data_IF_659694610295
#
_entry.id   IF_659694610295
#
_cell.length_a   1.000
_cell.length_b   1.000
_cell.length_c   1.000
_cell.angle_alpha   90.00
_cell.angle_beta   90.00
_cell.angle_gamma   90.00
#
_symmetry.space_group_name_H-M   'P 1'
#
loop_
_entity.id
_entity.type
_entity.pdbx_description
1 polymer ?
#
# COMPACT_ATOMS: atom_id res chain seq x y z
N UNK A 1 -3.54 -12.79 13.17
CA UNK A 1 -3.23 -12.30 12.03
C UNK A 1 -2.37 -12.51 11.50
N UNK A 2 -1.73 -12.28 9.87
CA UNK A 2 -0.63 -12.56 9.48
C UNK A 2 -0.16 -10.87 9.46
N UNK A 3 -1.19 -9.53 9.10
CA UNK A 3 -0.49 -8.29 9.19
C UNK A 3 -0.06 -8.20 10.82
N UNK A 4 -0.82 -8.59 11.61
CA UNK A 4 -0.41 -8.44 12.84
C UNK A 4 0.79 -9.13 13.59
N UNK A 5 0.81 -10.31 13.01
CA UNK A 5 2.07 -10.97 13.00
C UNK A 5 3.69 -10.70 12.63
N UNK A 6 3.50 -9.54 11.01
CA UNK A 6 4.53 -9.25 10.47
C UNK A 6 4.73 -7.65 11.69
N UNK A 7 3.74 -7.26 11.88
CA UNK A 7 4.20 -5.89 12.65
C UNK A 7 4.86 -6.10 14.10
N UNK A 8 4.62 -7.61 14.46
CA UNK A 8 5.14 -7.89 15.96
C UNK A 8 6.35 -8.43 15.78
N UNK A 9 6.64 -8.71 14.53
CA UNK A 9 8.36 -9.47 13.95
C UNK A 9 9.20 -7.92 14.02
N UNK A 10 8.19 -7.18 13.55
CA UNK A 10 9.29 -6.21 12.79
C UNK A 10 9.82 -5.30 14.22
N UNK A 11 8.73 -4.89 15.30
CA UNK A 11 9.23 -5.22 16.40
C UNK A 11 10.03 -5.87 16.94
N UNK A 12 10.59 -6.86 16.65
CA UNK A 12 11.23 -7.40 17.39
C UNK A 12 12.53 -7.39 16.78
N UNK A 13 12.65 -7.08 15.39
CA UNK A 13 13.99 -7.04 14.63
C UNK A 13 14.71 -5.95 14.82
N UNK A 14 13.83 -4.76 15.52
CA UNK A 14 14.20 -2.91 15.92
C UNK A 14 14.92 -3.38 17.17
N UNK A 15 15.21 -4.56 17.59
CA UNK A 15 16.12 -4.25 19.06
C UNK A 15 16.40 -3.34 19.68
N UNK A 16 14.87 -2.88 19.95
CA UNK A 16 14.74 -1.52 20.90
C UNK A 16 15.08 -0.36 20.50
N UNK A 17 15.07 -0.05 19.27
CA UNK A 17 15.16 0.70 18.18
C UNK A 17 14.26 1.61 18.24
N UNK A 18 14.40 3.16 18.46
CA UNK A 18 12.57 3.50 18.12
C UNK A 18 12.30 3.51 16.42
N UNK A 19 10.94 3.03 16.45
CA UNK A 19 10.52 3.37 15.23
C UNK A 19 9.52 4.61 14.93
N UNK A 20 9.22 5.26 13.77
CA UNK A 20 8.50 6.60 13.42
C UNK A 20 7.97 6.33 12.14
N UNK A 21 7.34 7.30 12.01
CA UNK A 21 5.66 6.70 10.63
C UNK A 21 5.78 5.32 10.78
N UNK A 22 5.60 4.19 11.25
CA UNK A 22 4.84 3.21 10.92
C UNK A 22 3.75 2.94 10.63
N UNK A 23 2.88 4.15 10.97
CA UNK A 23 1.49 3.77 9.98
C UNK A 23 1.87 4.12 8.51
N UNK A 24 2.84 5.01 7.63
CA UNK A 24 3.23 4.89 6.50
C UNK A 24 3.77 3.84 5.91
N UNK A 25 4.84 3.05 6.81
CA UNK A 25 5.54 2.15 6.39
C UNK A 25 4.79 0.94 6.35
N UNK A 26 3.81 0.41 6.74
CA UNK A 26 2.96 -0.93 6.86
C UNK A 26 2.26 -0.48 5.84
N UNK A 27 1.63 1.12 5.40
CA UNK A 27 0.80 1.59 4.66
C UNK A 27 1.43 1.15 3.08
N UNK A 28 2.46 1.41 3.02
CA UNK A 28 2.73 1.60 1.23
C UNK A 28 3.82 -0.09 1.28
N UNK A 29 3.57 -0.99 2.07
CA UNK A 29 3.79 -2.01 2.34
C UNK A 29 2.32 -3.20 1.51
N UNK A 30 1.38 -2.62 2.07
CA UNK A 30 0.44 -3.24 1.67
C UNK A 30 -0.27 -2.19 0.26
N UNK A 31 0.01 -1.12 0.01
CA UNK A 31 -0.24 -0.34 -1.12
C UNK A 31 -0.13 -0.73 -2.17
N UNK A 32 1.50 -0.74 -2.09
CA UNK A 32 1.98 -1.13 -3.48
C UNK A 32 1.08 -2.37 -4.14
N UNK A 33 1.51 -3.60 -3.23
CA UNK A 33 0.71 -4.58 -4.00
C UNK A 33 -0.13 -4.75 -4.37
N UNK A 34 -0.69 -4.23 -3.59
CA UNK A 34 -2.38 -3.74 -4.20
C UNK A 34 -2.82 -2.97 -5.14
N UNK A 35 -2.10 -2.29 -5.38
CA UNK A 35 -2.16 -1.28 -6.59
C UNK A 35 -1.55 -2.07 -8.00
N UNK A 36 -0.51 -2.41 -7.89
CA UNK A 36 0.21 -3.07 -8.91
C UNK A 36 -0.87 -4.31 -8.92
N UNK A 37 -1.69 -5.24 -8.24
CA UNK A 37 -2.58 -6.16 -8.29
C UNK A 37 -3.68 -5.76 -9.29
N UNK A 38 -4.20 -4.82 -8.73
CA UNK A 38 -5.52 -4.31 -8.94
C UNK A 38 -5.26 -3.65 -10.39
N UNK A 39 -3.97 -2.78 -10.77
CA UNK A 39 -3.87 -2.24 -12.45
C UNK A 39 -4.03 -3.41 -13.11
N UNK A 40 -3.23 -4.59 -12.80
CA UNK A 40 -2.64 -5.69 -13.96
C UNK A 40 -4.38 -5.98 -13.98
N UNK A 41 -5.75 -6.51 -12.95
CA UNK A 41 -6.67 -7.13 -13.11
C UNK A 41 -7.19 -6.49 -13.90
N UNK A 42 -7.30 -4.63 -14.05
CA UNK A 42 -8.06 -4.18 -14.80
C UNK A 42 -7.49 -3.41 -15.87
N UNK A 43 -6.19 -4.16 -16.82
CA UNK A 43 -5.11 -3.60 -17.99
C UNK A 43 -5.39 -2.01 -17.67
N UNK A 44 -4.62 -1.93 -16.47
CA UNK A 44 -4.44 -0.55 -16.23
C UNK A 44 -5.73 0.87 -16.28
N UNK A 45 -6.52 0.52 -16.25
CA UNK A 45 -7.54 0.97 -16.62
C UNK A 45 -8.24 1.81 -15.34
N UNK A 46 -7.49 2.99 -14.74
CA UNK A 46 -7.74 3.93 -13.57
C UNK A 46 -9.31 4.18 -12.76
N UNK A 47 -9.96 4.28 -14.11
CA UNK A 47 -11.25 4.05 -13.87
C UNK A 47 -11.87 2.89 -13.27
N UNK A 48 -11.65 1.88 -13.53
CA UNK A 48 -11.77 0.53 -13.17
C UNK A 48 -11.25 0.62 -11.50
N UNK A 49 -9.62 0.65 -11.76
CA UNK A 49 -9.54 0.44 -10.58
C UNK A 49 -9.87 1.09 -9.19
N UNK A 50 -10.26 2.39 -9.27
CA UNK A 50 -10.69 3.51 -8.54
C UNK A 50 -11.97 2.96 -7.79
N UNK A 51 -13.24 2.43 -8.80
CA UNK A 51 -14.08 1.72 -8.63
C UNK A 51 -14.11 0.40 -7.56
N UNK A 52 -12.69 -0.40 -7.65
CA UNK A 52 -12.64 -1.47 -7.01
C UNK A 52 -12.16 -1.26 -5.74
N UNK A 53 -10.89 -0.28 -5.42
CA UNK A 53 -10.31 0.09 -4.37
C UNK A 53 -11.51 0.82 -3.51
N UNK A 54 -12.18 1.48 -3.97
CA UNK A 54 -13.47 2.19 -3.30
C UNK A 54 -12.52 3.55 -3.45
N UNK A 55 -11.86 4.21 -4.09
CA UNK A 55 -10.48 5.35 -3.62
C UNK A 55 -11.24 6.43 -4.88
N UNK A 56 -11.99 7.88 -4.55
CA UNK A 56 -11.39 8.48 -5.99
C UNK A 56 -10.26 9.20 -6.71
N UNK A 57 -10.81 8.73 -7.77
CA UNK A 57 -9.78 8.86 -8.94
C UNK A 57 -8.44 9.64 -9.01
N UNK A 58 -8.72 10.79 -8.49
CA UNK A 58 -7.75 11.52 -7.87
C UNK A 58 -7.26 11.21 -7.29
N UNK A 59 -7.46 10.50 -6.01
CA UNK A 59 -6.55 10.10 -4.92
C UNK A 59 -5.86 9.19 -5.81
N UNK A 60 -6.43 7.95 -6.13
CA UNK A 60 -5.97 6.71 -6.56
C UNK A 60 -4.19 7.18 -7.70
N UNK A 61 -5.05 8.40 -8.31
CA UNK A 61 -3.92 8.50 -9.24
C UNK A 61 -2.39 9.31 -8.95
N UNK A 62 -2.63 10.39 -7.53
CA UNK A 62 -1.77 10.31 -6.69
C UNK A 62 -1.20 9.53 -6.14
N UNK A 63 -1.83 8.25 -5.64
CA UNK A 63 -0.59 7.40 -5.08
C UNK A 63 -0.20 6.91 -5.81
N UNK A 64 -0.70 6.59 -6.88
CA UNK A 64 -0.03 5.95 -8.15
C UNK A 64 0.93 6.26 -8.47
N UNK A 65 1.64 8.19 -8.63
CA UNK A 65 2.23 8.81 -9.03
C UNK A 65 3.79 8.52 -8.00
N UNK A 66 2.82 8.46 -6.57
CA UNK A 66 3.85 7.97 -5.45
C UNK A 66 4.72 7.04 -5.51
N UNK A 67 4.11 6.28 -6.02
CA UNK A 67 4.78 4.99 -6.19
C UNK A 67 5.62 4.87 -7.30
N UNK A 68 5.55 5.36 -8.44
CA UNK A 68 6.20 5.54 -9.76
C UNK A 68 4.92 4.51 -10.55
N UNK A 69 4.23 4.01 -10.37
CA UNK A 69 2.88 3.29 -11.26
C UNK A 69 2.59 3.57 -12.30
N UNK A 70 2.77 5.41 -12.33
CA UNK A 70 2.04 5.75 -13.58
C UNK A 70 2.78 6.91 -13.52
#
# INVERSE_FOLDING_TARGET
EMVEQSINQYFENLGGHETIDLYDLVLKEVELPLFIAVLKQTKNNQSKASKILGLNRGTLRKKLKQYNLI
#
